data_IF_188549142344
#
_entry.id   IF_188549142344
#
_cell.length_a   1.000
_cell.length_b   1.000
_cell.length_c   1.000
_cell.angle_alpha   90.00
_cell.angle_beta   90.00
_cell.angle_gamma   90.00
#
_symmetry.space_group_name_H-M   'P 1'
#
loop_
_entity.id
_entity.type
_entity.pdbx_description
1 polymer ?
#
# COMPACT_ATOMS: atom_id res chain seq x y z
N UNK A 1 20.02 73.78 1.79
CA UNK A 1 20.74 73.39 1.01
C UNK A 1 21.24 71.87 2.22
N UNK A 2 20.83 70.59 1.86
CA UNK A 2 21.14 69.41 2.13
C UNK A 2 20.13 68.39 1.87
N UNK A 3 20.82 67.58 0.71
CA UNK A 3 20.26 66.45 0.53
C UNK A 3 20.46 65.44 1.57
N UNK A 4 19.69 64.13 2.10
CA UNK A 4 19.95 62.97 0.97
C UNK A 4 18.83 62.27 2.03
N UNK A 5 17.63 60.93 1.12
CA UNK A 5 17.12 60.06 1.65
C UNK A 5 17.22 58.80 2.35
N UNK A 6 16.48 58.37 2.78
CA UNK A 6 15.75 56.46 2.40
C UNK A 6 14.66 56.17 3.03
N UNK A 7 13.76 55.41 2.10
CA UNK A 7 12.72 55.17 2.64
C UNK A 7 12.94 53.78 3.73
N UNK A 8 11.86 53.63 4.67
CA UNK A 8 11.51 52.30 4.79
C UNK A 8 9.85 51.67 5.01
N UNK A 9 9.53 51.24 3.96
CA UNK A 9 8.32 50.76 3.81
C UNK A 9 8.86 49.04 4.41
N UNK A 10 7.72 48.55 4.74
CA UNK A 10 7.20 47.08 5.29
C UNK A 10 6.85 47.06 6.66
N UNK A 11 6.08 46.53 6.84
CA UNK A 11 4.71 45.44 7.32
C UNK A 11 5.59 44.44 8.48
N UNK A 12 4.66 44.92 9.96
CA UNK A 12 4.89 44.04 10.87
C UNK A 12 3.98 42.91 10.76
N UNK A 13 4.35 41.75 10.63
CA UNK A 13 4.32 40.61 10.65
C UNK A 13 2.80 39.90 11.35
N UNK A 14 2.11 39.32 10.07
CA UNK A 14 0.87 38.74 10.69
C UNK A 14 1.54 37.19 10.95
N UNK A 15 1.49 36.78 12.31
CA UNK A 15 1.78 35.38 12.50
C UNK A 15 0.93 34.40 12.24
N UNK A 16 1.27 33.54 11.02
CA UNK A 16 0.43 32.40 10.65
C UNK A 16 0.83 31.37 11.75
N UNK A 17 0.01 31.12 12.47
CA UNK A 17 0.15 30.00 13.50
C UNK A 17 -0.48 28.56 12.37
N UNK A 18 0.45 27.58 12.06
CA UNK A 18 0.31 26.54 11.10
C UNK A 18 0.48 25.45 12.02
N UNK A 19 -1.07 25.58 12.52
CA UNK A 19 -1.56 24.17 12.96
C UNK A 19 -1.16 23.29 12.40
N UNK A 20 0.36 22.44 12.31
CA UNK A 20 0.55 21.47 11.53
C UNK A 20 -0.63 20.25 12.64
N UNK A 21 -2.02 20.09 11.78
CA UNK A 21 -2.68 18.61 12.83
C UNK A 21 -1.72 17.88 12.13
N UNK A 22 -1.21 17.33 13.04
CA UNK A 22 -0.72 15.64 12.81
C UNK A 22 -1.70 14.71 12.77
N UNK A 23 -2.20 14.11 11.25
CA UNK A 23 -3.29 13.23 12.07
C UNK A 23 -2.70 12.46 12.49
N UNK A 24 -4.40 12.06 13.96
CA UNK A 24 -3.52 10.42 14.85
C UNK A 24 -2.89 9.60 13.74
N UNK A 25 -1.94 8.73 14.40
CA UNK A 25 -1.95 7.95 14.21
C UNK A 25 -2.87 6.76 14.99
N UNK A 26 -3.42 5.87 14.53
CA UNK A 26 -4.27 4.83 14.91
C UNK A 26 -6.09 5.22 14.65
N UNK A 27 -6.05 5.98 13.44
CA UNK A 27 -7.47 6.07 13.02
C UNK A 27 -7.20 5.10 11.90
N UNK A 28 -8.75 4.02 12.53
CA UNK A 28 -9.26 3.02 11.72
C UNK A 28 -9.69 3.54 10.43
N UNK A 29 -9.98 2.21 9.85
CA UNK A 29 -10.65 2.46 8.09
C UNK A 29 -11.60 3.21 8.01
N UNK A 30 -11.94 4.17 7.37
CA UNK A 30 -13.06 5.04 6.72
C UNK A 30 -13.74 4.35 6.34
N UNK A 31 -15.33 4.34 6.29
CA UNK A 31 -16.41 3.86 5.68
C UNK A 31 -16.17 3.56 3.94
N UNK A 32 -15.71 4.48 3.83
CA UNK A 32 -15.38 4.30 1.91
C UNK A 32 -13.89 3.45 1.80
N UNK A 33 -13.03 3.01 2.78
CA UNK A 33 -11.73 2.13 2.72
C UNK A 33 -12.32 0.93 3.48
N UNK A 34 -13.37 0.75 4.26
CA UNK A 34 -14.27 -0.63 4.41
C UNK A 34 -14.95 -0.99 3.32
N UNK A 35 -15.48 -0.15 2.06
CA UNK A 35 -15.93 -0.89 0.93
C UNK A 35 -14.80 -1.07 0.04
N UNK A 36 -13.55 -0.77 0.08
CA UNK A 36 -12.96 -0.70 -0.86
C UNK A 36 -12.02 -2.34 0.01
N UNK A 37 -11.83 -2.82 0.70
CA UNK A 37 -12.11 -4.64 1.70
C UNK A 37 -13.11 -4.82 0.97
N UNK A 38 -14.27 -5.00 0.98
CA UNK A 38 -15.06 -5.57 0.23
C UNK A 38 -15.06 -5.94 -1.22
N UNK A 39 -15.03 -4.82 -1.91
CA UNK A 39 -14.30 -5.13 -3.50
C UNK A 39 -13.57 -5.64 -3.74
N UNK A 40 -12.31 -5.69 -2.89
CA UNK A 40 -10.96 -6.55 -3.20
C UNK A 40 -11.02 -7.84 -2.64
N UNK A 41 -11.87 -8.33 -1.50
CA UNK A 41 -12.36 -9.61 -1.36
C UNK A 41 -13.13 -9.98 -2.39
N UNK A 42 -14.32 -9.57 -2.97
CA UNK A 42 -14.70 -10.43 -4.00
C UNK A 42 -13.47 -10.86 -5.20
N UNK A 43 -12.60 -10.22 -5.43
CA UNK A 43 -11.69 -10.91 -6.21
C UNK A 43 -10.89 -12.16 -5.81
N UNK A 44 -10.59 -12.21 -4.39
CA UNK A 44 -10.38 -13.60 -3.88
C UNK A 44 -11.44 -14.35 -2.98
N UNK A 45 -12.67 -14.35 -3.52
CA UNK A 45 -13.57 -15.02 -2.87
C UNK A 45 -13.45 -16.88 -2.81
N UNK A 46 -12.74 -17.10 -4.06
CA UNK A 46 -12.71 -18.17 -3.64
C UNK A 46 -11.12 -19.05 -3.18
N UNK A 47 -10.19 -18.41 -2.96
CA UNK A 47 -9.26 -18.20 -2.15
C UNK A 47 -8.83 -18.08 -0.83
N UNK A 48 -9.72 -16.94 -0.39
CA UNK A 48 -10.05 -16.15 0.98
C UNK A 48 -11.19 -16.57 1.61
N UNK A 49 -10.69 -17.47 2.75
CA UNK A 49 -12.14 -17.66 3.06
C UNK A 49 -12.38 -16.21 4.30
N UNK A 50 -11.69 -15.63 4.53
CA UNK A 50 -12.21 -14.32 5.20
C UNK A 50 -13.14 -13.38 4.98
N UNK A 51 -14.23 -13.34 6.02
CA UNK A 51 -15.31 -12.09 5.66
C UNK A 51 -14.56 -10.74 5.71
N UNK A 52 -15.21 -9.91 4.69
CA UNK A 52 -14.70 -8.38 4.54
C UNK A 52 -14.37 -7.98 6.37
N UNK A 53 -15.11 -7.91 7.02
CA UNK A 53 -15.67 -7.87 8.17
C UNK A 53 -14.07 -8.02 9.47
N UNK A 54 -13.97 -9.26 9.39
CA UNK A 54 -12.63 -9.50 9.70
C UNK A 54 -11.33 -9.14 9.51
N UNK A 55 -11.12 -8.58 7.84
CA UNK A 55 -10.13 -8.17 7.25
C UNK A 55 -10.29 -6.67 7.82
N UNK A 56 -11.03 -6.05 7.98
CA UNK A 56 -11.07 -4.92 8.47
C UNK A 56 -10.55 -4.98 9.80
N UNK A 57 -11.09 -5.71 10.83
CA UNK A 57 -10.53 -5.69 11.73
C UNK A 57 -9.28 -6.27 12.32
N UNK A 58 -8.96 -6.73 11.64
CA UNK A 58 -7.47 -6.82 11.21
C UNK A 58 -6.42 -5.69 10.94
N UNK A 59 -7.20 -5.49 9.73
CA UNK A 59 -6.18 -3.48 9.45
C UNK A 59 -6.27 -2.80 10.49
N UNK A 60 -7.35 -2.38 11.28
CA UNK A 60 -7.55 -1.59 12.03
C UNK A 60 -7.02 -2.09 13.19
N UNK A 61 -5.98 -3.24 13.77
CA UNK A 61 -4.96 -3.14 14.83
C UNK A 61 -3.97 -2.64 14.44
N UNK A 62 -3.67 -2.86 13.47
CA UNK A 62 -2.37 -2.44 12.70
C UNK A 62 -1.71 -1.28 12.63
N UNK A 63 -0.69 -0.64 13.11
CA UNK A 63 -0.48 0.88 13.52
C UNK A 63 -0.51 1.68 11.92
N UNK A 64 -0.61 0.87 10.59
CA UNK A 64 -0.93 1.43 9.07
C UNK A 64 -2.06 0.44 8.77
N UNK A 65 -3.39 1.07 8.99
CA UNK A 65 -4.40 0.05 8.35
C UNK A 65 -4.65 0.52 6.82
N UNK A 66 -4.20 1.90 6.43
CA UNK A 66 -4.80 2.25 5.03
C UNK A 66 -3.76 1.84 4.27
N UNK A 67 -2.12 1.37 4.64
CA UNK A 67 -0.87 0.64 3.94
C UNK A 67 -1.64 -0.48 3.65
N UNK A 68 -2.00 -1.49 4.80
CA UNK A 68 -2.27 -3.03 4.92
C UNK A 68 -3.83 -2.88 4.02
N UNK A 69 -4.56 -2.24 4.40
CA UNK A 69 -5.87 -2.08 2.68
C UNK A 69 -4.89 -1.98 0.97
N UNK A 70 -4.75 -0.99 1.15
CA UNK A 70 -3.30 -1.01 -0.37
C UNK A 70 -2.66 -1.51 -0.32
N UNK A 71 -1.85 -2.69 0.32
CA UNK A 71 -1.23 -4.03 0.16
C UNK A 71 -2.72 -5.33 -0.49
N UNK A 72 -3.58 -5.19 0.15
CA UNK A 72 -4.19 -6.48 0.01
C UNK A 72 -4.96 -6.17 -1.30
N UNK A 73 -5.71 -4.38 -1.38
CA UNK A 73 -6.09 -4.38 -3.00
C UNK A 73 -4.99 -4.87 -4.13
N UNK A 74 -3.95 -4.58 -3.85
CA UNK A 74 -2.65 -5.02 -4.99
C UNK A 74 -2.51 -6.53 -4.69
N UNK A 75 -2.63 -7.51 -3.84
CA UNK A 75 -2.32 -8.74 -3.68
C UNK A 75 -4.20 -9.32 -4.60
N UNK A 76 -5.20 -8.33 -4.66
CA UNK A 76 -6.23 -8.90 -5.34
C UNK A 76 -6.43 -8.74 -6.51
N UNK A 77 -6.02 -7.73 -7.32
CA UNK A 77 -5.98 -6.99 -8.48
C UNK A 77 -4.51 -8.23 -9.15
N UNK A 78 -3.58 -8.15 -8.51
CA UNK A 78 -2.60 -9.10 -9.12
C UNK A 78 -3.37 -10.44 -9.16
N UNK A 79 -3.58 -11.13 -7.99
CA UNK A 79 -4.62 -12.46 -8.61
C UNK A 79 -5.35 -12.37 -9.62
N UNK A 80 -6.28 -11.90 -9.65
CA UNK A 80 -7.17 -11.50 -10.75
C UNK A 80 -6.85 -11.11 -12.22
N UNK A 81 -5.71 -10.34 -12.15
CA UNK A 81 -5.21 -10.04 -13.69
C UNK A 81 -4.33 -11.76 -13.79
N UNK A 82 -3.30 -12.36 -13.08
CA UNK A 82 -2.81 -13.44 -12.98
C UNK A 82 -3.68 -14.99 -13.57
N UNK A 83 -4.92 -14.96 -12.51
CA UNK A 83 -5.70 -16.02 -13.27
C UNK A 83 -6.22 -15.51 -14.61
N UNK A 84 -6.47 -14.47 -14.86
CA UNK A 84 -6.92 -14.38 -16.05
C UNK A 84 -6.32 -14.55 -17.20
N UNK A 85 -4.92 -13.81 -17.25
CA UNK A 85 -3.51 -13.81 -18.10
C UNK A 85 -3.15 -15.54 -18.53
N UNK A 86 -3.58 -16.32 -16.82
CA UNK A 86 -3.06 -17.73 -17.83
C UNK A 86 -4.43 -19.08 -17.67
N UNK A 87 -5.70 -18.04 -17.62
CA UNK A 87 -6.95 -19.32 -17.55
C UNK A 87 -6.91 -20.24 -17.06
N UNK A 88 -6.65 -20.24 -15.48
CA UNK A 88 -6.53 -20.70 -14.42
C UNK A 88 -7.80 -20.98 -14.25
N UNK A 89 -8.43 -22.10 -14.58
CA UNK A 89 -9.54 -22.74 -13.90
C UNK A 89 -9.07 -23.94 -12.73
N UNK A 90 -8.60 -24.55 -12.15
CA UNK A 90 -8.35 -25.33 -11.44
C UNK A 90 -8.28 -24.45 -10.06
N UNK A 91 -9.03 -25.19 -8.91
CA UNK A 91 -8.65 -24.12 -7.61
C UNK A 91 -7.92 -24.53 -6.79
N UNK A 92 -6.73 -25.56 -6.79
CA UNK A 92 -5.60 -25.99 -6.22
C UNK A 92 -4.66 -24.93 -6.26
N UNK A 93 -4.31 -24.98 -7.81
CA UNK A 93 -3.98 -24.12 -8.69
C UNK A 93 -3.77 -23.01 -8.59
N UNK A 94 -4.69 -21.70 -8.07
CA UNK A 94 -5.63 -20.63 -8.10
C UNK A 94 -4.91 -20.23 -6.23
N UNK A 95 -5.63 -21.09 -5.49
CA UNK A 95 -4.82 -21.13 -4.25
C UNK A 95 -3.31 -21.01 -3.93
N UNK A 96 -3.20 -21.58 -4.84
CA UNK A 96 -1.09 -21.87 -4.46
C UNK A 96 -0.48 -20.61 -4.78
N UNK A 97 -1.02 -20.05 -6.05
CA UNK A 97 -0.94 -18.57 -6.74
C UNK A 97 -1.07 -17.47 -5.51
N UNK A 98 -2.25 -17.30 -5.01
CA UNK A 98 -2.68 -16.67 -3.76
C UNK A 98 -1.29 -16.63 -2.66
N UNK A 99 -1.44 -18.15 -2.56
CA UNK A 99 0.06 -18.23 -1.37
C UNK A 99 1.26 -17.53 -2.00
N UNK A 100 1.18 -17.98 -3.28
CA UNK A 100 2.96 -17.38 -3.45
C UNK A 100 2.79 -15.81 -3.66
N UNK A 101 1.66 -15.56 -4.36
CA UNK A 101 1.38 -13.68 -3.79
C UNK A 101 1.64 -13.35 -2.62
N UNK A 102 1.45 -13.51 -1.87
CA UNK A 102 1.25 -13.45 0.01
C UNK A 102 3.01 -13.75 0.29
N UNK A 103 3.35 -14.46 -0.36
CA UNK A 103 4.74 -14.89 0.49
C UNK A 103 5.79 -14.07 -0.60
N UNK A 104 5.25 -13.22 -1.80
CA UNK A 104 6.05 -12.14 -2.18
C UNK A 104 6.19 -11.15 -1.46
N UNK A 105 4.69 -11.20 -1.67
CA UNK A 105 4.89 -9.45 -0.20
C UNK A 105 5.42 -9.44 0.54
N UNK A 106 5.10 -10.94 1.17
CA UNK A 106 6.01 -10.63 2.54
C UNK A 106 7.60 -10.73 2.19
N UNK A 107 8.13 -11.16 1.44
CA UNK A 107 9.48 -11.12 0.69
C UNK A 107 9.79 -9.42 0.56
N UNK A 108 8.89 -8.69 -0.19
CA UNK A 108 9.34 -7.35 -0.27
C UNK A 108 9.05 -6.89 0.87
N UNK A 109 8.39 -6.89 1.95
CA UNK A 109 8.17 -6.30 3.03
C UNK A 109 9.54 -6.31 4.08
N UNK A 110 10.37 -7.38 3.95
CA UNK A 110 11.47 -7.63 5.11
C UNK A 110 12.62 -7.53 3.82
N UNK A 111 12.73 -6.25 2.78
CA UNK A 111 13.46 -6.04 2.19
C UNK A 111 14.36 -6.34 1.08
N UNK A 112 13.34 -7.68 0.99
CA UNK A 112 13.87 -8.23 -0.56
C UNK A 112 14.39 -7.98 -1.97
N UNK A 113 15.08 -8.14 -2.47
CA UNK A 113 15.02 -7.66 -3.90
C UNK A 113 14.05 -7.74 -4.74
N UNK A 114 13.21 -6.74 -5.48
CA UNK A 114 11.98 -7.58 -6.21
C UNK A 114 12.78 -8.36 -7.95
N UNK A 115 13.88 -8.01 -8.03
CA UNK A 115 14.88 -8.54 -8.95
C UNK A 115 16.12 -9.35 -8.85
N UNK A 116 15.87 -9.92 -7.59
CA UNK A 116 16.85 -10.57 -7.10
C UNK A 116 17.61 -11.99 -8.01
N UNK A 117 19.11 -12.20 -8.53
CA UNK A 117 19.31 -12.86 -9.57
C UNK A 117 18.68 -14.38 -9.56
N UNK A 118 18.35 -15.28 -8.26
CA UNK A 118 17.91 -16.40 -7.68
C UNK A 118 16.60 -16.46 -8.13
N UNK A 119 15.75 -15.85 -8.25
CA UNK A 119 14.40 -15.54 -8.09
C UNK A 119 13.69 -16.16 -9.09
N UNK A 120 12.74 -17.40 -8.80
CA UNK A 120 11.52 -18.62 -9.91
C UNK A 120 11.42 -16.96 -11.10
N UNK A 121 11.16 -17.54 -12.23
CA UNK A 121 10.45 -16.49 -13.48
C UNK A 121 9.08 -15.97 -13.17
N UNK A 122 8.35 -17.43 -11.85
CA UNK A 122 7.02 -17.26 -11.59
C UNK A 122 6.75 -16.02 -10.84
N UNK A 123 7.67 -16.14 -9.29
CA UNK A 123 8.13 -15.02 -8.28
C UNK A 123 8.18 -13.83 -9.07
N UNK A 124 9.14 -13.56 -10.06
CA UNK A 124 9.89 -12.18 -10.90
C UNK A 124 8.16 -11.70 -11.23
N UNK A 125 7.61 -12.34 -12.00
CA UNK A 125 6.33 -12.08 -12.41
C UNK A 125 5.44 -11.24 -11.85
N UNK A 126 5.12 -12.29 -10.91
CA UNK A 126 4.58 -11.73 -9.61
C UNK A 126 4.86 -10.85 -8.70
N UNK A 127 6.07 -10.58 -8.65
CA UNK A 127 6.45 -8.98 -8.66
C UNK A 127 6.15 -7.83 -9.22
N UNK A 128 6.70 -8.22 -10.55
CA UNK A 128 6.49 -7.08 -11.90
C UNK A 128 4.28 -7.08 -11.46
N UNK A 129 3.97 -7.55 -11.19
CA UNK A 129 2.54 -7.31 -11.27
C UNK A 129 2.17 -7.16 -9.92
N UNK A 130 2.47 -7.06 -8.61
CA UNK A 130 2.54 -6.17 -7.80
C UNK A 130 3.10 -4.64 -7.62
N UNK A 131 4.22 -4.18 -7.96
CA UNK A 131 4.26 -3.02 -8.71
C UNK A 131 3.40 -2.32 -9.26
N UNK A 132 2.97 -3.01 -10.49
CA UNK A 132 1.88 -2.41 -11.25
C UNK A 132 1.06 -1.58 -10.11
N UNK A 133 0.29 -2.42 -9.72
CA UNK A 133 -0.69 -2.64 -8.63
C UNK A 133 -0.10 -1.58 -7.27
N UNK A 134 0.49 -1.62 -6.77
CA UNK A 134 1.16 -1.30 -5.27
C UNK A 134 0.94 0.37 -5.89
N UNK A 135 0.66 1.53 -4.79
CA UNK A 135 1.38 2.85 -4.86
C UNK A 135 2.43 2.92 -4.54
N UNK A 136 2.98 4.36 -5.57
CA UNK A 136 4.09 4.24 -5.95
C UNK A 136 5.17 4.45 -4.88
N UNK A 137 4.49 5.55 -3.59
CA UNK A 137 5.14 5.75 -2.61
C UNK A 137 4.82 4.76 -1.57
N UNK A 138 4.49 3.66 -1.45
CA UNK A 138 3.83 2.87 0.06
C UNK A 138 5.34 2.18 0.01
N UNK A 139 5.79 2.02 -1.01
CA UNK A 139 6.94 1.21 -1.22
C UNK A 139 8.36 1.82 -0.35
N UNK A 140 7.80 3.45 -0.19
CA UNK A 140 9.09 3.85 0.06
C UNK A 140 8.56 4.31 1.88
N UNK A 141 8.34 3.56 2.05
CA UNK A 141 7.29 3.72 3.49
C UNK A 141 8.29 2.69 4.46
N UNK A 142 8.75 2.84 5.49
CA UNK A 142 9.46 2.04 6.28
C UNK A 142 8.44 1.66 7.85
N UNK A 143 7.76 1.91 7.33
CA UNK A 143 7.01 1.23 8.31
C UNK A 143 6.22 0.19 7.90
N UNK A 144 6.50 0.07 6.60
CA UNK A 144 4.96 -0.91 5.75
C UNK A 144 6.61 -1.91 4.77
N UNK A 145 7.37 -1.48 4.39
CA UNK A 145 8.49 -1.78 3.79
C UNK A 145 10.34 -1.65 4.21
N UNK A 146 10.41 -2.54 4.91
CA UNK A 146 11.62 -2.56 5.35
C UNK A 146 12.52 -2.39 4.76
N UNK A 147 14.07 -1.32 4.54
CA UNK A 147 15.33 -1.68 3.53
C UNK A 147 15.85 -2.23 5.10
N UNK A 148 16.41 -3.48 4.43
CA UNK A 148 17.66 -3.61 5.11
C UNK A 148 19.23 -2.90 4.75
N UNK A 149 18.85 -2.11 5.47
CA UNK A 149 20.27 -1.30 4.89
C UNK A 149 21.48 -2.33 6.14
#
# INVERSE_FOLDING_TARGET
MKCSPFARAAAGAVLFAVLWSAAPAGAGLTGGQEKRVAQARMLLEEVDARSAREIIDEFNRTPAPLANLQIYEAVAATYAELVKRKEMTDAAAKKQLYNQIRLNVAYLQFGGDPEGENSRKLDLWIRQTLFRHLPRGLMDDPAVFHTLE
#
